data_IF_245920352411
#
_entry.id   IF_245920352411
#
_cell.length_a   1.000
_cell.length_b   1.000
_cell.length_c   1.000
_cell.angle_alpha   90.00
_cell.angle_beta   90.00
_cell.angle_gamma   90.00
#
_symmetry.space_group_name_H-M   'P 1'
#
loop_
_entity.id
_entity.type
_entity.pdbx_description
1 polymer ?
#
# COMPACT_ATOMS: atom_id res chain seq x y z
N UNK A 1 -8.07 58.23 -42.86
CA UNK A 1 -7.13 57.44 -43.04
C UNK A 1 -7.22 56.78 -41.15
N UNK A 2 -7.94 55.02 -41.97
CA UNK A 2 -7.71 54.18 -40.05
C UNK A 2 -7.56 53.20 -40.47
N UNK A 3 -6.60 52.42 -39.46
CA UNK A 3 -5.94 51.50 -39.54
C UNK A 3 -6.75 50.55 -38.77
N UNK A 4 -6.94 49.36 -39.20
CA UNK A 4 -7.38 48.16 -39.64
C UNK A 4 -6.22 47.70 -37.86
N UNK A 5 -6.65 47.06 -36.66
CA UNK A 5 -5.90 46.10 -36.11
C UNK A 5 -6.33 44.84 -36.78
N UNK A 6 -5.82 43.59 -36.84
CA UNK A 6 -6.01 42.44 -37.56
C UNK A 6 -5.30 42.10 -35.51
N UNK A 7 -6.76 41.38 -34.90
CA UNK A 7 -6.35 40.16 -34.39
C UNK A 7 -5.88 38.98 -34.74
N UNK A 8 -5.12 38.57 -34.55
CA UNK A 8 -4.23 36.87 -34.42
C UNK A 8 -4.97 35.84 -33.36
N UNK A 9 -5.73 35.22 -33.91
CA UNK A 9 -6.39 34.22 -32.64
C UNK A 9 -5.40 33.03 -33.15
N UNK A 10 -4.07 32.79 -32.12
CA UNK A 10 -3.42 32.01 -31.53
C UNK A 10 -4.47 30.42 -31.24
N UNK A 11 -4.75 29.64 -31.99
CA UNK A 11 -5.43 28.64 -31.47
C UNK A 11 -4.28 27.72 -30.93
N UNK A 12 -4.40 26.99 -29.50
CA UNK A 12 -3.43 26.37 -29.01
C UNK A 12 -4.03 24.78 -28.91
N UNK A 13 -3.49 24.47 -29.88
CA UNK A 13 -3.99 22.99 -30.59
C UNK A 13 -3.26 22.05 -29.10
N UNK A 14 -3.91 21.37 -28.31
CA UNK A 14 -4.16 20.26 -27.36
C UNK A 14 -3.70 19.54 -27.51
N UNK A 15 -2.41 18.86 -27.93
CA UNK A 15 -2.54 17.42 -28.40
C UNK A 15 -2.83 16.72 -27.27
N UNK A 16 -3.62 15.47 -27.33
CA UNK A 16 -3.64 14.08 -26.74
C UNK A 16 -2.41 13.86 -25.79
N UNK A 17 -2.06 13.33 -25.15
CA UNK A 17 -1.21 12.78 -24.71
C UNK A 17 -1.27 11.73 -25.17
N UNK A 18 -0.25 11.32 -25.96
CA UNK A 18 -0.50 9.40 -26.43
C UNK A 18 -0.03 8.60 -25.02
N UNK A 19 -0.86 7.58 -24.72
CA UNK A 19 -0.17 6.86 -23.64
C UNK A 19 0.66 6.15 -24.44
N UNK A 20 1.92 5.80 -23.71
CA UNK A 20 2.79 5.23 -24.32
C UNK A 20 2.70 3.61 -24.09
N UNK A 21 2.98 3.00 -25.26
CA UNK A 21 2.46 1.24 -25.27
C UNK A 21 3.43 0.61 -23.61
N UNK A 22 3.15 0.03 -22.91
CA UNK A 22 3.80 -0.67 -21.83
C UNK A 22 4.38 -1.74 -22.18
N UNK A 23 5.54 -1.78 -21.95
CA UNK A 23 6.14 -3.41 -22.18
C UNK A 23 5.94 -3.88 -21.93
N UNK A 24 6.30 -5.21 -22.73
CA UNK A 24 5.29 -6.60 -22.33
C UNK A 24 5.95 -7.40 -20.75
N UNK A 25 6.84 -7.01 -20.21
CA UNK A 25 6.82 -7.67 -18.89
C UNK A 25 6.46 -6.72 -17.86
N UNK A 26 6.24 -5.57 -18.08
CA UNK A 26 5.78 -4.26 -17.35
C UNK A 26 3.97 -4.77 -16.94
N UNK A 27 3.51 -5.21 -17.97
CA UNK A 27 1.76 -5.68 -18.10
C UNK A 27 1.39 -6.30 -16.71
N UNK A 28 1.89 -6.94 -15.89
CA UNK A 28 1.43 -7.89 -14.80
C UNK A 28 1.08 -7.03 -13.53
N UNK A 29 2.55 -6.71 -13.21
CA UNK A 29 3.11 -5.96 -11.86
C UNK A 29 1.60 -4.23 -11.94
N UNK A 30 1.58 -3.60 -13.25
CA UNK A 30 0.45 -2.42 -13.20
C UNK A 30 -0.99 -3.10 -13.75
N UNK A 31 -0.93 -3.82 -13.32
CA UNK A 31 -2.75 -4.34 -14.05
C UNK A 31 -3.75 -4.43 -12.70
N UNK A 32 -2.92 -4.25 -11.11
CA UNK A 32 -3.11 -4.30 -10.30
C UNK A 32 -3.19 -3.16 -9.63
N UNK A 33 -4.25 -2.60 -9.15
CA UNK A 33 -3.44 -1.80 -7.46
C UNK A 33 -4.05 -2.44 -6.45
N UNK A 34 -3.08 -2.88 -5.86
CA UNK A 34 -3.72 -3.27 -4.46
C UNK A 34 -4.29 -2.84 -3.08
N UNK A 35 -3.88 -1.27 -3.18
CA UNK A 35 -4.17 -0.43 -2.21
C UNK A 35 -5.17 0.70 -2.57
N UNK A 36 -6.13 1.19 -2.86
CA UNK A 36 -7.12 1.74 -3.21
C UNK A 36 -8.52 1.76 -2.15
N UNK A 37 -8.21 3.15 -1.75
CA UNK A 37 -9.20 3.87 -0.75
C UNK A 37 -10.48 4.39 -1.66
N UNK A 38 -11.49 4.05 -1.19
CA UNK A 38 -13.19 4.66 -1.83
C UNK A 38 -13.67 5.83 -0.45
N UNK A 39 -12.92 6.94 -0.55
CA UNK A 39 -12.97 8.05 -0.04
C UNK A 39 -12.73 9.45 -0.15
N UNK A 40 -13.45 10.73 0.56
CA UNK A 40 -12.99 12.00 0.12
C UNK A 40 -14.12 12.02 -1.33
N UNK A 41 -14.13 12.85 -2.15
CA UNK A 41 -15.02 12.85 -3.33
C UNK A 41 -14.78 11.35 -4.10
N UNK A 42 -13.81 10.26 -3.77
CA UNK A 42 -14.06 9.09 -4.86
C UNK A 42 -15.82 7.87 -4.36
N UNK A 43 -15.96 7.77 -4.73
CA UNK A 43 -17.42 6.65 -4.85
C UNK A 43 -16.68 5.65 -5.32
N UNK A 44 -17.08 4.40 -4.77
CA UNK A 44 -17.41 2.60 -5.03
C UNK A 44 -17.47 2.89 -6.77
N UNK A 45 -18.39 3.15 -7.22
CA UNK A 45 -19.08 3.11 -8.66
C UNK A 45 -17.86 4.23 -9.47
N UNK A 46 -17.42 5.08 -9.16
CA UNK A 46 -16.64 5.99 -9.80
C UNK A 46 -14.91 4.99 -9.86
N UNK A 47 -14.94 4.38 -9.00
CA UNK A 47 -13.14 3.58 -8.59
C UNK A 47 -13.33 2.28 -9.92
N UNK A 48 -14.78 1.94 -9.87
CA UNK A 48 -14.88 0.31 -10.68
C UNK A 48 -15.06 1.15 -11.60
N UNK A 49 -15.83 2.52 -12.73
CA UNK A 49 -15.52 2.62 -13.78
C UNK A 49 -14.59 2.96 -14.14
N UNK A 50 -13.36 3.88 -13.76
CA UNK A 50 -11.94 3.86 -14.27
C UNK A 50 -11.21 2.32 -13.46
N UNK A 51 -11.40 1.85 -13.20
CA UNK A 51 -11.21 0.34 -12.87
C UNK A 51 -11.07 -0.34 -14.47
N UNK A 52 -12.12 -0.17 -14.90
CA UNK A 52 -12.78 -0.79 -16.63
C UNK A 52 -12.19 -0.22 -17.45
N UNK A 53 -12.17 1.44 -17.29
CA UNK A 53 -11.27 2.33 -18.33
C UNK A 53 -9.77 1.93 -18.62
N UNK A 54 -9.43 2.17 -17.63
CA UNK A 54 -7.64 1.81 -17.25
C UNK A 54 -7.08 0.53 -17.79
N UNK A 55 -8.20 -0.40 -17.96
CA UNK A 55 -7.65 -1.79 -17.48
C UNK A 55 -6.96 -2.41 -16.37
N UNK A 56 -7.09 -1.71 -15.16
CA UNK A 56 -6.65 -2.00 -13.97
C UNK A 56 -7.87 -2.09 -12.99
N UNK A 57 -7.11 -3.60 -12.21
CA UNK A 57 -8.10 -4.39 -11.26
C UNK A 57 -7.72 -3.29 -9.96
N UNK A 58 -8.71 -3.15 -9.34
CA UNK A 58 -8.80 -2.78 -8.35
C UNK A 58 -8.36 -3.71 -6.64
N UNK A 59 -8.23 -3.21 -5.78
CA UNK A 59 -8.28 -3.97 -4.46
C UNK A 59 -8.39 -2.83 -3.84
N UNK A 60 -10.09 -3.35 -3.56
CA UNK A 60 -10.83 -2.34 -2.41
C UNK A 60 -10.83 -2.41 -1.07
N UNK A 61 -10.12 -1.24 -0.57
CA UNK A 61 -9.74 -1.48 1.01
C UNK A 61 -10.49 -0.87 1.55
N UNK A 62 -11.25 -1.36 3.12
CA UNK A 62 -11.51 -1.13 4.17
C UNK A 62 -10.51 -0.91 5.62
N UNK A 63 -10.17 -0.33 6.34
CA UNK A 63 -9.89 0.31 7.68
C UNK A 63 -10.34 -0.27 8.28
N UNK A 64 -9.69 -1.09 9.51
CA UNK A 64 -10.37 -1.27 10.59
C UNK A 64 -9.27 -1.79 11.89
N UNK A 65 -9.68 -1.41 13.08
CA UNK A 65 -8.69 -1.37 13.94
C UNK A 65 -9.35 -0.63 15.24
N UNK A 66 -8.82 -0.95 16.46
CA UNK A 66 -9.10 0.13 17.40
C UNK A 66 -9.05 1.23 17.71
N UNK A 67 -10.36 2.01 17.51
CA UNK A 67 -10.55 3.48 17.79
C UNK A 67 -10.83 3.65 15.79
N UNK A 68 -11.13 2.59 15.01
CA UNK A 68 -11.12 2.86 13.62
C UNK A 68 -13.00 2.87 13.88
N UNK A 69 -13.61 3.48 12.63
CA UNK A 69 -15.07 3.14 12.16
C UNK A 69 -15.42 1.88 12.40
N UNK A 70 -14.58 0.92 11.50
CA UNK A 70 -15.06 -0.10 11.73
C UNK A 70 -13.57 -0.95 12.66
N UNK A 71 -14.40 -1.56 13.83
CA UNK A 71 -13.71 -2.24 15.08
C UNK A 71 -14.50 -3.36 15.02
N UNK A 72 -15.16 -4.37 14.21
CA UNK A 72 -16.11 -5.34 15.00
C UNK A 72 -16.40 -6.13 13.05
N UNK A 73 -16.45 -7.46 13.39
CA UNK A 73 -16.68 -8.40 12.32
C UNK A 73 -18.10 -7.68 11.79
N UNK A 74 -18.84 -6.88 11.99
CA UNK A 74 -19.99 -6.74 11.97
C UNK A 74 -19.96 -5.83 10.28
N UNK A 75 -18.86 -4.58 10.69
CA UNK A 75 -18.74 -3.59 9.77
C UNK A 75 -17.73 -3.98 8.94
N UNK A 76 -17.21 -5.05 8.81
CA UNK A 76 -16.26 -5.80 7.96
C UNK A 76 -17.42 -6.35 6.97
N UNK A 77 -18.66 -7.04 7.98
CA UNK A 77 -19.48 -7.86 6.72
C UNK A 77 -20.15 -6.89 6.00
N UNK A 78 -20.63 -5.83 6.35
CA UNK A 78 -21.11 -4.82 6.09
C UNK A 78 -20.53 -4.92 4.40
N UNK A 79 -19.25 -4.22 4.46
CA UNK A 79 -18.05 -4.19 3.52
C UNK A 79 -18.11 -4.57 2.38
N UNK A 80 -18.08 -6.18 2.96
CA UNK A 80 -18.02 -7.86 2.17
C UNK A 80 -19.54 -7.78 1.69
N UNK A 81 -20.66 -7.02 1.89
CA UNK A 81 -22.34 -7.21 1.64
C UNK A 81 -22.27 -6.36 0.16
N UNK A 82 -21.34 -5.52 0.59
CA UNK A 82 -21.65 -3.97 -0.51
C UNK A 82 -20.60 -4.21 -2.07
N UNK A 83 -19.67 -5.07 -1.48
CA UNK A 83 -18.69 -5.64 -2.50
C UNK A 83 -19.42 -6.52 -3.45
N UNK A 84 -20.34 -7.19 -2.93
CA UNK A 84 -21.00 -8.89 -3.36
C UNK A 84 -20.98 -8.68 -5.18
N UNK A 85 -20.26 -9.41 -5.66
CA UNK A 85 -20.46 -9.61 -6.92
C UNK A 85 -19.94 -8.32 -7.69
N UNK A 86 -18.97 -7.48 -7.32
CA UNK A 86 -18.53 -6.21 -8.11
C UNK A 86 -17.03 -6.83 -8.48
N UNK A 87 -16.61 -6.11 -9.51
CA UNK A 87 -15.08 -6.86 -10.08
C UNK A 87 -14.24 -6.43 -9.57
N UNK A 88 -13.57 -6.04 -8.15
CA UNK A 88 -12.59 -5.85 -7.34
C UNK A 88 -12.63 -6.45 -6.80
N UNK A 89 -11.39 -6.77 -6.43
CA UNK A 89 -10.89 -7.14 -4.84
C UNK A 89 -11.14 -6.54 -3.62
N UNK A 90 -11.45 -7.60 -2.84
CA UNK A 90 -11.61 -7.19 -1.38
C UNK A 90 -10.31 -7.10 -0.39
N UNK A 91 -9.99 -6.25 0.07
CA UNK A 91 -8.83 -6.21 0.54
C UNK A 91 -9.28 -5.20 2.46
N UNK A 92 -8.85 -5.89 3.24
CA UNK A 92 -9.18 -5.57 4.49
C UNK A 92 -7.51 -5.22 5.26
N UNK A 93 -7.25 -3.76 5.43
CA UNK A 93 -6.10 -2.92 5.93
C UNK A 93 -6.46 -2.80 7.64
N UNK A 94 -5.36 -4.08 7.96
CA UNK A 94 -5.44 -3.82 9.59
C UNK A 94 -4.82 -2.80 10.52
N UNK A 95 -5.20 -2.21 11.27
CA UNK A 95 -4.64 -0.84 11.42
C UNK A 95 -4.47 -1.25 13.27
N UNK A 96 -3.06 -0.56 13.58
CA UNK A 96 -2.45 -0.80 15.40
C UNK A 96 -2.11 -2.42 15.23
N UNK A 97 -2.53 -2.78 16.31
CA UNK A 97 -1.99 -4.22 16.81
C UNK A 97 -2.93 -5.17 17.39
N UNK A 98 -4.20 -4.47 17.88
CA UNK A 98 -5.24 -5.02 18.39
C UNK A 98 -6.55 -5.45 17.53
N UNK A 99 -6.41 -5.66 16.30
CA UNK A 99 -6.71 -5.91 15.22
C UNK A 99 -7.23 -7.76 15.28
N UNK A 100 -5.92 -8.05 15.59
CA UNK A 100 -5.99 -9.60 15.40
C UNK A 100 -6.94 -10.50 16.86
N UNK A 101 -7.63 -9.25 17.69
CA UNK A 101 -7.98 -9.48 18.72
C UNK A 101 -9.53 -9.00 18.57
N UNK A 102 -9.99 -7.93 17.89
CA UNK A 102 -11.06 -7.59 17.29
C UNK A 102 -11.72 -8.35 16.28
N UNK A 103 -11.18 -9.21 15.66
CA UNK A 103 -12.22 -9.61 14.59
C UNK A 103 -11.71 -11.13 14.21
N UNK A 104 -12.97 -11.96 13.88
CA UNK A 104 -12.22 -13.26 13.27
C UNK A 104 -11.74 -13.77 12.22
N UNK A 105 -11.24 -14.81 12.74
CA UNK A 105 -10.49 -15.32 11.20
C UNK A 105 -11.65 -15.96 10.40
N UNK A 106 -12.87 -16.36 10.61
CA UNK A 106 -14.13 -16.64 9.60
C UNK A 106 -14.80 -15.93 8.66
N UNK A 107 -14.98 -14.20 9.98
CA UNK A 107 -14.67 -12.95 8.78
C UNK A 107 -13.74 -12.93 7.71
N UNK A 108 -12.37 -13.00 8.33
CA UNK A 108 -10.98 -12.56 7.30
C UNK A 108 -10.57 -13.48 6.15
N UNK A 109 -11.09 -14.29 6.37
CA UNK A 109 -10.81 -15.51 5.15
C UNK A 109 -12.02 -15.16 4.39
N UNK A 110 -12.77 -14.12 4.23
CA UNK A 110 -13.61 -14.18 3.12
C UNK A 110 -13.30 -12.66 2.24
N UNK A 111 -12.06 -11.80 2.86
CA UNK A 111 -11.87 -10.87 2.13
C UNK A 111 -9.96 -11.63 0.85
N UNK A 112 -10.02 -10.97 -0.38
CA UNK A 112 -9.24 -11.84 -1.17
C UNK A 112 -8.07 -11.60 -0.46
N UNK A 113 -7.42 -10.51 0.30
CA UNK A 113 -6.03 -10.51 0.77
C UNK A 113 -6.35 -9.41 2.19
N UNK A 114 -5.34 -10.11 3.49
CA UNK A 114 -5.20 -9.12 4.83
C UNK A 114 -3.96 -8.25 4.34
N UNK A 115 -4.15 -7.06 4.82
CA UNK A 115 -2.48 -6.25 4.67
C UNK A 115 -2.59 -5.49 6.02
N UNK A 116 -1.51 -5.29 6.27
CA UNK A 116 -0.96 -3.79 7.73
C UNK A 116 0.60 -3.39 7.39
N UNK A 117 0.50 -2.71 8.49
CA UNK A 117 1.76 -1.14 8.18
C UNK A 117 2.23 -1.68 10.01
N UNK A 118 3.13 -0.52 9.80
CA UNK A 118 3.85 -0.53 11.04
C UNK A 118 3.55 1.51 11.34
N UNK A 119 2.37 1.95 10.89
CA UNK A 119 2.16 3.23 10.82
C UNK A 119 1.93 3.35 12.18
N UNK A 120 0.92 2.64 12.74
CA UNK A 120 -0.41 2.29 13.73
C UNK A 120 -0.04 1.61 14.76
N UNK A 121 0.72 2.98 16.17
CA UNK A 121 0.69 1.10 17.44
C UNK A 121 0.18 2.22 18.65
N UNK A 122 0.07 1.61 19.44
CA UNK A 122 0.14 2.37 21.10
C UNK A 122 1.45 1.79 21.30
N UNK A 123 1.63 2.91 22.48
CA UNK A 123 3.24 2.91 23.25
C UNK A 123 3.03 2.58 24.40
N UNK A 124 3.86 1.88 25.11
CA UNK A 124 4.19 1.03 26.25
C UNK A 124 3.34 2.47 27.73
N UNK A 125 3.05 3.62 27.15
CA UNK A 125 1.90 4.23 28.61
C UNK A 125 1.13 4.24 27.85
N UNK A 126 0.44 3.65 26.98
CA UNK A 126 -1.47 3.50 26.08
C UNK A 126 -0.83 4.92 25.15
N UNK A 127 -0.09 5.54 24.94
CA UNK A 127 -0.77 6.40 23.90
C UNK A 127 -0.40 6.17 22.65
N UNK A 128 -1.67 6.10 21.72
CA UNK A 128 -1.51 5.58 20.07
C UNK A 128 -0.49 6.90 19.06
N UNK A 129 0.01 5.61 18.64
CA UNK A 129 1.19 6.46 17.81
C UNK A 129 0.52 6.52 16.41
N UNK A 130 0.15 7.24 15.37
CA UNK A 130 -0.02 7.22 14.08
C UNK A 130 1.55 8.35 13.90
N UNK A 131 1.87 7.25 12.76
CA UNK A 131 3.94 8.23 12.03
C UNK A 131 3.55 9.34 11.21
N UNK A 132 2.68 9.13 10.41
CA UNK A 132 1.97 10.26 9.63
C UNK A 132 1.10 11.55 10.68
N UNK A 133 1.24 11.75 11.61
CA UNK A 133 0.58 12.38 12.66
C UNK A 133 2.07 13.00 13.53
N UNK A 134 2.23 14.30 13.33
CA UNK A 134 3.35 15.21 13.66
C UNK A 134 3.11 14.96 15.22
N UNK A 135 2.38 15.61 15.71
CA UNK A 135 2.00 15.63 16.75
C UNK A 135 1.67 14.39 18.10
N UNK A 136 1.10 13.36 17.64
CA UNK A 136 1.38 12.00 17.81
C UNK A 136 2.71 11.59 18.10
N UNK A 137 3.26 11.23 17.31
CA UNK A 137 4.76 11.50 16.95
C UNK A 137 5.81 12.11 18.03
N UNK A 138 4.91 13.50 18.18
CA UNK A 138 6.29 14.63 19.03
C UNK A 138 7.62 14.38 18.72
N UNK A 139 8.66 14.81 19.70
CA UNK A 139 9.99 14.89 19.39
C UNK A 139 10.87 13.60 19.24
N UNK A 140 11.42 13.49 18.05
CA UNK A 140 12.57 11.93 18.43
C UNK A 140 14.03 12.47 18.49
N UNK A 141 14.35 11.96 19.68
CA UNK A 141 15.35 12.56 20.45
C UNK A 141 16.56 11.88 19.62
N UNK A 142 16.23 10.62 19.86
CA UNK A 142 17.29 9.73 19.25
C UNK A 142 16.80 8.56 17.71
N UNK A 143 17.07 9.47 16.65
CA UNK A 143 16.71 8.44 15.16
C UNK A 143 16.68 7.34 15.20
N UNK A 144 17.89 6.68 15.89
CA UNK A 144 18.45 5.60 15.76
C UNK A 144 17.80 4.69 16.72
N UNK A 145 17.54 5.07 17.60
CA UNK A 145 16.61 4.19 18.88
C UNK A 145 15.39 3.83 17.99
N UNK A 146 14.47 5.15 17.88
CA UNK A 146 13.22 5.48 16.75
C UNK A 146 13.21 4.03 15.32
N UNK A 147 14.57 4.20 14.53
CA UNK A 147 14.68 3.10 13.71
C UNK A 147 14.45 1.60 14.39
N UNK A 148 15.46 1.64 14.85
CA UNK A 148 15.43 0.02 15.81
C UNK A 148 13.85 -0.02 16.62
N UNK A 149 13.52 0.42 17.10
CA UNK A 149 11.84 0.01 17.49
C UNK A 149 10.92 -0.03 15.94
N UNK A 150 10.77 0.83 15.22
CA UNK A 150 10.04 0.73 13.94
C UNK A 150 10.52 -0.52 13.13
N UNK A 151 11.97 -1.13 13.35
CA UNK A 151 11.96 -1.96 12.48
C UNK A 151 11.56 -3.80 13.52
N UNK A 152 12.12 -4.07 14.37
CA UNK A 152 11.10 -4.59 15.79
C UNK A 152 10.06 -4.65 15.42
N UNK A 153 8.89 -3.69 15.31
CA UNK A 153 7.33 -3.51 14.78
C UNK A 153 7.10 -4.54 13.75
N UNK A 154 8.33 -3.68 13.03
CA UNK A 154 7.46 -4.63 11.43
C UNK A 154 8.03 -6.17 11.46
N UNK A 155 9.10 -6.70 12.27
CA UNK A 155 9.69 -7.86 12.10
C UNK A 155 8.37 -8.40 13.10
N UNK A 156 8.10 -7.93 14.37
CA UNK A 156 7.24 -8.70 14.83
C UNK A 156 5.67 -8.59 14.57
N UNK A 157 5.29 -7.74 13.48
CA UNK A 157 4.47 -7.65 12.43
C UNK A 157 4.35 -9.44 11.59
N UNK A 158 5.97 -9.19 11.34
CA UNK A 158 5.55 -10.87 9.85
C UNK A 158 5.83 -12.06 11.04
N UNK A 159 6.03 -12.32 12.31
CA UNK A 159 6.09 -12.98 12.54
C UNK A 159 4.57 -13.29 13.46
N UNK A 160 4.20 -12.83 14.11
CA UNK A 160 3.16 -12.98 14.68
C UNK A 160 1.55 -12.61 13.80
N UNK A 161 1.31 -12.26 12.71
CA UNK A 161 0.12 -11.64 12.24
C UNK A 161 -0.15 -11.87 11.04
N UNK A 162 -1.04 -12.65 10.74
CA UNK A 162 -1.34 -13.24 9.54
C UNK A 162 -1.80 -12.01 8.20
N UNK A 163 -0.63 -11.68 7.55
CA UNK A 163 -1.19 -10.98 7.16
C UNK A 163 -0.28 -11.22 5.04
N UNK A 164 -1.08 -10.75 4.07
CA UNK A 164 -0.34 -11.08 2.63
C UNK A 164 0.22 -9.96 2.69
N UNK A 165 -0.08 -9.01 2.30
CA UNK A 165 1.18 -7.96 2.12
C UNK A 165 1.52 -6.80 3.30
N UNK A 166 2.61 -6.25 3.64
CA UNK A 166 3.24 -5.38 3.81
C UNK A 166 3.25 -4.20 3.58
N UNK A 167 2.40 -3.07 3.65
CA UNK A 167 2.12 -2.09 2.93
C UNK A 167 2.72 -0.81 3.62
N UNK A 168 3.34 0.02 2.97
CA UNK A 168 3.69 1.56 3.83
C UNK A 168 5.40 1.09 4.48
N UNK A 169 6.13 0.43 3.61
CA UNK A 169 7.18 -0.84 3.81
C UNK A 169 8.05 0.17 4.87
N UNK A 170 8.33 0.72 4.18
CA UNK A 170 9.91 2.12 4.48
C UNK A 170 9.29 3.33 5.20
N UNK A 171 7.77 3.58 5.46
CA UNK A 171 7.82 5.24 6.39
C UNK A 171 8.51 5.23 7.31
N UNK A 172 8.48 6.67 6.93
CA UNK A 172 8.98 7.24 8.54
C UNK A 172 9.07 8.61 8.62
N UNK A 173 8.69 9.33 9.71
CA UNK A 173 8.07 10.55 10.27
C UNK A 173 8.38 11.34 9.22
N UNK A 174 8.06 12.46 8.75
CA UNK A 174 8.93 13.73 8.08
C UNK A 174 9.67 14.56 8.74
N UNK A 175 10.16 14.08 9.62
CA UNK A 175 10.95 14.89 10.69
C UNK A 175 12.13 14.36 10.24
N UNK A 176 12.34 13.24 9.76
CA UNK A 176 13.41 12.11 9.92
C UNK A 176 13.33 11.39 8.20
N UNK A 177 12.76 12.55 7.29
CA UNK A 177 12.42 12.25 5.64
C UNK A 177 14.32 12.51 5.20
N UNK A 178 14.71 13.69 5.94
CA UNK A 178 15.91 14.12 5.08
C UNK A 178 17.19 13.11 5.30
N UNK A 179 16.87 12.27 5.95
CA UNK A 179 17.87 11.12 6.56
C UNK A 179 16.94 9.83 5.96
N UNK A 180 16.34 9.38 5.24
CA UNK A 180 16.07 8.45 4.82
C UNK A 180 16.95 7.38 4.56
N UNK A 181 17.82 7.68 3.53
CA UNK A 181 18.85 6.85 2.97
C UNK A 181 19.73 5.97 4.41
N UNK A 182 20.12 6.74 5.07
CA UNK A 182 20.78 6.94 5.67
C UNK A 182 20.45 5.94 7.26
N UNK A 183 19.00 6.35 7.01
CA UNK A 183 18.67 5.88 8.72
C UNK A 183 17.94 4.20 7.87
N UNK A 184 17.30 3.75 7.24
CA UNK A 184 17.22 2.63 6.10
C UNK A 184 18.68 2.13 5.75
N UNK A 185 19.72 2.09 6.64
CA UNK A 185 21.16 1.32 6.24
C UNK A 185 21.08 0.28 6.03
N UNK A 186 22.11 -0.75 5.42
CA UNK A 186 22.03 -2.56 5.26
C UNK A 186 21.19 -3.30 6.08
N UNK A 187 21.75 -2.76 7.14
CA UNK A 187 21.32 -4.11 8.19
C UNK A 187 19.58 -3.91 8.66
N UNK A 188 19.48 -2.76 8.55
CA UNK A 188 17.58 -2.32 8.58
C UNK A 188 16.94 -3.10 7.46
N UNK A 189 17.28 -2.70 6.69
CA UNK A 189 16.98 -3.37 5.30
C UNK A 189 16.57 -4.71 5.20
N UNK A 190 18.44 -5.43 5.25
CA UNK A 190 18.12 -6.76 5.60
C UNK A 190 17.06 -7.38 6.68
N UNK A 191 17.13 -6.85 7.96
CA UNK A 191 16.27 -7.33 9.00
C UNK A 191 14.76 -7.23 8.26
N UNK A 192 14.34 -6.65 7.67
CA UNK A 192 12.83 -6.45 6.66
C UNK A 192 12.59 -7.43 5.65
N UNK A 193 13.72 -7.25 4.98
CA UNK A 193 12.94 -8.20 3.68
C UNK A 193 13.58 -10.05 4.27
N UNK A 194 13.92 -10.12 5.03
CA UNK A 194 14.45 -11.60 5.57
C UNK A 194 13.41 -11.88 6.62
N UNK A 195 12.57 -11.23 7.28
CA UNK A 195 11.03 -11.47 7.85
C UNK A 195 10.13 -11.38 6.86
N UNK A 196 9.93 -10.44 5.72
CA UNK A 196 9.10 -10.77 4.86
C UNK A 196 9.51 -11.78 4.33
N UNK A 197 10.60 -12.60 3.35
CA UNK A 197 10.66 -13.64 2.77
C UNK A 197 9.79 -14.90 3.39
N UNK A 198 11.11 -15.05 5.15
CA UNK A 198 10.60 -16.07 6.18
C UNK A 198 9.27 -16.37 6.07
N UNK A 199 8.36 -15.05 6.12
CA UNK A 199 6.75 -15.76 6.54
C UNK A 199 5.61 -15.36 4.82
N UNK A 200 6.40 -15.30 3.89
CA UNK A 200 5.98 -15.26 2.14
C UNK A 200 5.33 -14.13 1.98
N UNK A 201 5.63 -13.46 2.92
CA UNK A 201 4.59 -11.72 2.73
C UNK A 201 5.02 -10.54 1.74
N UNK A 202 4.31 -10.40 0.92
CA UNK A 202 4.70 -9.87 -0.44
C UNK A 202 4.92 -7.95 0.53
N UNK A 203 5.51 -7.53 -0.22
CA UNK A 203 6.12 -5.81 0.00
C UNK A 203 5.34 -5.16 -0.99
N UNK A 204 5.04 -3.56 -0.63
CA UNK A 204 4.25 -3.31 -1.41
C UNK A 204 5.31 -2.02 -2.14
N UNK A 205 5.12 -1.59 -3.57
CA UNK A 205 5.69 -0.39 -3.93
C UNK A 205 4.64 0.57 -3.78
N UNK A 206 4.72 1.54 -3.00
CA UNK A 206 3.63 2.90 -2.64
C UNK A 206 3.65 3.89 -3.17
N UNK A 207 2.98 4.11 -4.32
CA UNK A 207 2.71 5.40 -4.77
C UNK A 207 2.73 6.85 -4.59
N UNK A 208 2.17 6.80 -3.45
CA UNK A 208 1.74 8.54 -2.76
C UNK A 208 3.12 8.73 -2.17
N UNK A 209 3.80 7.84 -1.52
CA UNK A 209 5.07 8.02 -0.56
C UNK A 209 5.81 8.30 -1.26
N UNK A 210 6.25 7.19 -2.39
CA UNK A 210 7.32 6.57 -3.35
C UNK A 210 8.26 6.02 -2.80
N UNK A 211 7.79 5.13 -1.93
CA UNK A 211 8.94 3.84 -1.15
C UNK A 211 8.53 2.26 -1.28
N UNK A 212 8.99 1.44 -1.10
CA UNK A 212 10.55 1.82 -0.39
C UNK A 212 11.64 2.16 -1.83
N UNK A 213 12.31 2.72 -1.43
CA UNK A 213 13.73 3.14 -2.58
C UNK A 213 14.07 1.93 -3.31
N UNK A 214 14.77 2.16 -4.45
CA UNK A 214 14.99 1.38 -5.53
C UNK A 214 16.18 -0.31 -4.59
N UNK A 215 17.06 0.43 -3.94
CA UNK A 215 18.36 -0.27 -3.28
C UNK A 215 17.25 -1.22 -2.39
N UNK A 216 16.04 -0.77 -1.82
CA UNK A 216 15.72 -1.81 -0.71
C UNK A 216 15.00 -2.66 -1.89
N UNK A 217 14.47 -2.49 -2.69
CA UNK A 217 13.67 -2.99 -3.97
C UNK A 217 14.62 -4.28 -4.54
N UNK A 218 15.98 -3.66 -4.68
CA UNK A 218 16.51 -5.00 -5.29
C UNK A 218 17.44 -5.86 -4.21
N UNK A 219 17.24 -5.11 -3.09
CA UNK A 219 17.51 -6.44 -1.86
C UNK A 219 15.98 -7.03 -1.48
N UNK A 220 14.95 -6.78 -1.89
CA UNK A 220 14.09 -7.56 -1.40
C UNK A 220 13.75 -8.59 -2.71
N UNK A 221 14.15 -8.64 -4.02
CA UNK A 221 14.13 -9.05 -5.32
C UNK A 221 15.09 -10.21 -4.90
N UNK A 222 16.06 -10.00 -4.61
CA UNK A 222 17.18 -10.73 -4.01
C UNK A 222 16.94 -11.86 -3.66
N UNK A 223 16.25 -11.63 -2.42
CA UNK A 223 15.29 -12.57 -1.30
C UNK A 223 14.42 -12.91 -1.56
N UNK A 224 13.47 -12.97 -3.41
CA UNK A 224 12.54 -13.97 -3.45
C UNK A 224 11.41 -12.89 -2.77
N UNK A 225 11.26 -11.81 -1.88
CA UNK A 225 10.22 -11.29 -1.40
C UNK A 225 9.15 -10.85 -2.87
N UNK A 226 7.75 -11.15 -2.91
CA UNK A 226 7.00 -10.36 -3.97
C UNK A 226 6.56 -9.26 -3.60
N UNK A 227 6.00 -8.05 -4.90
CA UNK A 227 5.67 -7.17 -5.04
C UNK A 227 4.10 -6.87 -4.92
N UNK A 228 3.77 -5.97 -4.50
CA UNK A 228 2.33 -5.49 -4.86
C UNK A 228 2.46 -4.41 -5.13
N UNK A 229 1.94 -3.03 -6.41
CA UNK A 229 1.50 -1.86 -6.70
C UNK A 229 0.39 -1.31 -5.82
N UNK A 230 0.77 -0.28 -5.13
CA UNK A 230 -0.47 0.52 -4.32
C UNK A 230 -0.61 2.01 -4.83
N UNK A 231 -1.46 2.50 -5.54
CA UNK A 231 -1.72 3.98 -5.14
C UNK A 231 -1.38 4.62 -3.59
N UNK A 232 -2.47 4.03 -2.80
CA UNK A 232 -2.63 4.54 -1.43
C UNK A 232 -3.05 5.63 -1.59
N UNK A 233 -4.35 5.67 -2.59
CA UNK A 233 -5.00 7.49 -3.02
C UNK A 233 -5.40 8.13 -1.51
N UNK A 234 -5.64 9.58 -1.63
CA UNK A 234 -6.55 10.33 -0.58
C UNK A 234 -7.81 10.42 -0.96
N UNK A 235 -7.97 10.26 -2.75
CA UNK A 235 -9.51 10.74 -3.48
C UNK A 235 -9.36 10.29 -4.72
N UNK A 236 -10.29 11.33 -5.42
CA UNK A 236 -10.49 10.68 -6.85
C UNK A 236 -9.34 11.16 -7.38
N UNK A 237 -8.45 12.21 -7.19
CA UNK A 237 -7.72 13.51 -8.28
C UNK A 237 -6.57 12.35 -8.45
N UNK A 238 -5.54 11.61 -7.54
CA UNK A 238 -4.65 10.53 -7.29
C UNK A 238 -5.20 9.20 -7.43
N UNK A 239 -6.14 8.40 -7.88
CA UNK A 239 -6.60 7.41 -8.12
C UNK A 239 -5.91 7.01 -9.31
N UNK A 240 -4.96 5.85 -9.30
CA UNK A 240 -4.74 4.96 -10.29
C UNK A 240 -3.59 5.71 -10.71
N UNK A 241 -2.80 6.55 -9.95
CA UNK A 241 -1.50 6.93 -10.04
C UNK A 241 -0.23 6.11 -9.92
N UNK A 242 0.28 5.16 -10.71
CA UNK A 242 1.27 4.27 -10.42
C UNK A 242 2.42 4.27 -11.38
N UNK A 243 3.02 6.12 -11.46
CA UNK A 243 4.06 6.49 -11.97
C UNK A 243 5.49 5.38 -11.21
N UNK A 244 4.99 5.60 -9.56
CA UNK A 244 6.56 5.19 -9.14
C UNK A 244 6.58 3.32 -8.98
N UNK A 245 5.41 2.87 -9.21
CA UNK A 245 5.46 1.62 -9.44
C UNK A 245 5.85 1.15 -10.97
N UNK A 246 5.53 2.23 -11.89
CA UNK A 246 6.53 1.73 -13.08
C UNK A 246 7.75 2.19 -13.34
N UNK A 247 8.28 2.93 -12.62
CA UNK A 247 9.51 3.28 -12.74
C UNK A 247 10.70 2.57 -11.87
N UNK A 248 9.97 2.03 -10.99
CA UNK A 248 10.17 0.74 -9.83
C UNK A 248 10.47 -0.40 -10.67
N UNK A 249 9.74 -0.64 -11.71
CA UNK A 249 9.29 -2.12 -12.74
C UNK A 249 10.82 -2.24 -13.71
N UNK A 250 11.47 -0.94 -13.90
CA UNK A 250 12.29 -0.29 -14.72
C UNK A 250 13.35 -0.68 -14.55
N UNK A 251 13.48 0.21 -13.28
CA UNK A 251 14.64 0.40 -12.20
C UNK A 251 15.37 -0.76 -11.83
N UNK A 252 14.76 -1.64 -11.52
CA UNK A 252 14.87 -2.70 -10.86
C UNK A 252 14.61 -3.99 -11.34
N UNK A 253 14.47 -3.83 -12.59
CA UNK A 253 14.34 -4.81 -13.72
C UNK A 253 13.58 -6.05 -13.14
N UNK A 254 11.96 -5.30 -12.87
CA UNK A 254 10.89 -6.30 -12.17
C UNK A 254 10.22 -7.24 -13.08
N UNK A 255 10.19 -8.73 -13.46
CA UNK A 255 9.05 -9.45 -13.93
C UNK A 255 8.27 -9.49 -13.71
N UNK A 256 7.15 -10.65 -14.12
CA UNK A 256 6.23 -10.88 -13.63
C UNK A 256 5.30 -11.64 -12.87
N UNK A 257 7.07 -12.73 -12.77
CA UNK A 257 7.37 -13.29 -11.44
C UNK A 257 7.28 -12.72 -10.37
N UNK A 258 7.69 -11.62 -10.25
CA UNK A 258 8.27 -10.60 -9.07
C UNK A 258 7.29 -10.43 -8.37
N UNK A 259 6.13 -10.12 -8.84
CA UNK A 259 4.53 -9.65 -8.19
C UNK A 259 4.17 -10.48 -7.79
N UNK A 260 3.36 -10.43 -6.62
CA UNK A 260 2.16 -10.99 -5.78
C UNK A 260 0.95 -10.76 -6.82
N UNK A 261 0.34 -12.20 -6.55
CA UNK A 261 -1.25 -12.53 -6.67
C UNK A 261 -1.95 -13.05 -5.45
N UNK A 262 -2.87 -13.19 -5.32
CA UNK A 262 -3.78 -13.80 -4.26
C UNK A 262 -3.39 -15.83 -4.60
N UNK A 263 -3.34 -16.14 -4.23
CA UNK A 263 -2.85 -17.49 -4.08
C UNK A 263 -3.74 -18.28 -4.79
N UNK A 264 -3.58 -19.59 -5.28
CA UNK A 264 -4.36 -19.81 -6.68
C UNK A 264 -5.16 -21.16 -6.08
N UNK A 265 -4.49 -21.80 -4.48
CA UNK A 265 -5.43 -22.65 -4.18
C UNK A 265 -6.40 -22.00 -2.88
N UNK A 266 -6.04 -20.72 -2.94
CA UNK A 266 -7.22 -19.95 -2.22
C UNK A 266 -6.26 -19.54 -1.03
N UNK A 267 -5.68 -20.45 -0.06
CA UNK A 267 -4.81 -20.51 1.07
C UNK A 267 -4.35 -18.93 1.40
N UNK A 268 -5.29 -18.04 2.10
CA UNK A 268 -4.56 -16.52 2.32
C UNK A 268 -3.63 -16.69 3.82
N UNK A 269 -3.16 -15.47 3.85
CA UNK A 269 -2.26 -15.83 5.39
C UNK A 269 -3.03 -16.19 6.22
N UNK A 270 -4.25 -15.34 6.43
CA UNK A 270 -5.34 -15.95 7.99
C UNK A 270 -5.46 -17.05 8.03
N UNK A 271 -5.08 -18.16 7.16
CA UNK A 271 -5.50 -19.59 6.94
C UNK A 271 -4.49 -20.45 7.09
N UNK A 272 -3.38 -20.02 6.51
CA UNK A 272 -1.78 -20.27 7.06
C UNK A 272 -1.56 -20.00 8.52
N UNK A 273 -1.56 -18.82 8.97
CA UNK A 273 -1.09 -18.77 10.38
C UNK A 273 -2.14 -18.13 11.00
N UNK A 274 -1.78 -18.30 12.29
CA UNK A 274 -3.50 -18.79 13.34
C UNK A 274 -3.31 -17.02 13.77
N UNK A 275 -4.48 -16.46 14.05
CA UNK A 275 -4.51 -15.44 14.84
C UNK A 275 -3.92 -15.37 16.31
N UNK A 276 -3.03 -15.27 16.84
CA UNK A 276 -2.27 -15.01 18.23
C UNK A 276 -3.34 -14.19 18.82
N UNK A 277 -3.79 -14.65 19.54
CA UNK A 277 -4.70 -13.69 20.91
C UNK A 277 -3.96 -13.40 22.04
#
# INVERSE_FOLDING_TARGET
MSVLHAFACLALMSWPALAQPLLPGAAIGAKVDYHVHVKGDLTLEDALRRSREAGISYGIVINGGLNFPVNSDAGLEAFLREMRGKPAFTAFQAEGREWVRLFTKQTLEKFDYVFTDSMTWTDDNGKRMRLWIKDEVGVIADPQAFMDTLVNRATGIFDNEPIDIYVNPTFIPAQLQADYDRLWNPGRMTAIVHGLAANGIAMEINNRYRIPSAAFIRLAKQSGVKFACGTNNTGAADLGRNEYCAEMIRECDLGAQDFWSPPADGKKAVQRKPLTR
#
